data_IF_840641065914
#
_entry.id   IF_840641065914
#
_cell.length_a   1.000
_cell.length_b   1.000
_cell.length_c   1.000
_cell.angle_alpha   90.00
_cell.angle_beta   90.00
_cell.angle_gamma   90.00
#
_symmetry.space_group_name_H-M   'P 1'
#
loop_
_entity.id
_entity.type
_entity.pdbx_description
1 polymer ?
#
# COMPACT_ATOMS: atom_id res chain seq x y z
N UNK A 1 13.56 7.65 -1.02
CA UNK A 1 12.75 8.29 0.27
C UNK A 1 11.33 7.67 0.18
N UNK A 2 10.99 6.88 0.61
CA UNK A 2 9.64 5.94 0.69
C UNK A 2 8.63 6.93 1.02
N UNK A 3 7.17 6.88 0.92
CA UNK A 3 5.91 7.58 1.09
C UNK A 3 5.78 7.67 2.63
N UNK A 4 6.50 6.45 3.27
CA UNK A 4 6.15 6.02 4.48
C UNK A 4 7.39 6.57 5.42
N UNK A 5 8.43 6.77 4.84
CA UNK A 5 9.18 7.74 5.66
C UNK A 5 9.76 7.52 7.17
N UNK A 6 9.81 6.09 7.69
CA UNK A 6 9.90 5.80 9.36
C UNK A 6 8.14 5.88 9.61
N UNK A 7 7.43 6.34 9.22
CA UNK A 7 6.36 6.44 9.87
C UNK A 7 5.24 5.15 9.37
N UNK A 8 4.00 4.47 10.15
CA UNK A 8 3.32 3.26 9.34
C UNK A 8 2.17 3.57 8.72
N UNK A 9 2.17 2.62 8.19
CA UNK A 9 0.93 3.10 6.96
C UNK A 9 -0.50 3.69 7.37
N UNK A 10 -0.67 3.56 8.59
CA UNK A 10 -1.97 4.69 9.36
C UNK A 10 -1.64 6.18 9.80
N UNK A 11 -0.12 6.09 9.95
CA UNK A 11 -0.01 7.70 10.43
C UNK A 11 0.40 8.17 9.25
N UNK A 12 0.55 8.05 7.79
CA UNK A 12 0.42 8.06 6.80
C UNK A 12 -1.21 8.57 6.19
N UNK A 13 -1.82 7.64 6.57
CA UNK A 13 -3.37 7.82 5.50
C UNK A 13 -3.88 9.68 6.71
N UNK A 14 -3.31 9.15 8.45
CA UNK A 14 -3.85 10.14 9.18
C UNK A 14 -3.59 11.57 8.52
N UNK A 15 -2.09 11.73 7.75
CA UNK A 15 -1.03 12.60 7.34
C UNK A 15 -2.05 13.28 6.22
N UNK A 16 -2.86 12.60 5.22
CA UNK A 16 -3.92 12.89 4.37
C UNK A 16 -2.80 12.74 3.57
N UNK A 17 -2.09 11.27 2.41
CA UNK A 17 -0.95 11.01 2.20
C UNK A 17 -2.18 10.36 1.14
N UNK A 18 -2.53 10.32 0.05
CA UNK A 18 -3.13 9.53 -0.55
C UNK A 18 -3.24 7.70 -0.62
N UNK A 19 -4.39 7.18 -0.72
CA UNK A 19 -4.17 5.67 0.08
C UNK A 19 -3.55 4.85 -0.96
N UNK A 20 -3.55 5.21 -2.31
CA UNK A 20 -2.77 4.42 -3.46
C UNK A 20 -1.44 4.62 -3.04
N UNK A 21 -0.84 5.81 -2.82
CA UNK A 21 0.51 6.05 -2.78
C UNK A 21 1.29 5.33 -1.14
N UNK A 22 0.34 5.27 -0.57
CA UNK A 22 0.47 4.56 0.75
C UNK A 22 0.84 3.45 0.69
N UNK A 23 -0.19 2.47 -0.32
CA UNK A 23 -0.31 1.00 -0.36
C UNK A 23 1.09 0.97 -1.01
N UNK A 24 1.45 1.61 -2.44
CA UNK A 24 2.41 1.55 -2.99
C UNK A 24 3.63 1.13 -2.78
N UNK A 25 3.91 2.48 -1.35
CA UNK A 25 4.85 2.61 -0.60
C UNK A 25 5.61 1.42 0.40
N UNK A 26 4.05 1.29 0.72
CA UNK A 26 4.04 -0.12 1.83
C UNK A 26 4.43 -1.55 1.21
N UNK A 27 4.12 -1.65 -0.05
CA UNK A 27 4.52 -2.52 -1.16
C UNK A 27 6.05 -2.57 -1.66
N UNK A 28 6.27 -1.41 -1.38
CA UNK A 28 7.83 -1.02 -1.79
C UNK A 28 9.00 -1.62 -0.68
N UNK A 29 8.08 -0.80 0.76
CA UNK A 29 9.03 -1.46 1.70
C UNK A 29 9.00 -2.95 1.87
N UNK A 30 7.57 -3.54 1.78
CA UNK A 30 7.38 -5.03 2.23
C UNK A 30 8.67 -5.96 0.86
N UNK A 31 9.50 -5.42 0.40
CA UNK A 31 9.86 -5.97 -0.92
C UNK A 31 8.33 -6.89 -2.19
N UNK A 32 7.01 -6.56 -1.90
CA UNK A 32 6.08 -6.93 -2.77
C UNK A 32 6.65 -6.62 -3.99
N UNK A 33 6.81 -7.41 -5.11
CA UNK A 33 6.88 -7.52 -6.86
C UNK A 33 5.38 -6.90 -7.24
N UNK A 34 5.49 -6.13 -8.24
CA UNK A 34 4.50 -5.38 -8.67
C UNK A 34 3.21 -6.45 -8.94
N UNK A 35 3.33 -7.63 -9.68
CA UNK A 35 2.33 -8.71 -9.76
C UNK A 35 1.54 -8.95 -9.06
N UNK A 36 2.09 -8.73 -7.78
CA UNK A 36 1.44 -9.61 -6.38
C UNK A 36 0.74 -8.73 -5.19
N UNK A 37 0.65 -7.03 -5.93
CA UNK A 37 0.24 -6.28 -5.28
C UNK A 37 -1.26 -5.83 -5.07
N UNK A 38 -2.01 -6.72 -6.03
CA UNK A 38 -3.38 -6.76 -6.00
C UNK A 38 -4.33 -7.87 -5.58
N UNK A 39 -3.17 -8.40 -4.58
CA UNK A 39 -4.06 -10.56 -4.44
C UNK A 39 -4.64 -10.89 -5.91
N UNK A 40 -5.83 -11.74 -5.40
CA UNK A 40 -6.51 -12.43 -6.50
C UNK A 40 -7.96 -11.99 -6.54
N UNK A 41 -8.22 -11.61 -7.60
CA UNK A 41 -9.50 -11.33 -7.87
C UNK A 41 -10.32 -12.36 -7.16
N UNK A 42 -11.49 -11.65 -5.83
CA UNK A 42 -12.16 -12.47 -4.85
C UNK A 42 -13.56 -12.06 -5.91
N UNK A 43 -13.49 -13.49 -7.01
CA UNK A 43 -14.49 -13.61 -7.64
C UNK A 43 -15.93 -13.48 -7.02
N UNK A 44 -16.44 -12.40 -7.71
CA UNK A 44 -18.04 -11.66 -7.09
C UNK A 44 -18.38 -13.12 -5.95
N UNK A 45 -18.82 -12.93 -5.13
CA UNK A 45 -19.96 -13.95 -4.43
C UNK A 45 -20.96 -13.23 -4.52
N UNK A 46 -21.87 -13.99 -5.79
CA UNK A 46 -23.00 -13.71 -6.35
C UNK A 46 -24.02 -14.45 -5.51
#
# INVERSE_FOLDING_TARGET
MSVLDGRTAEEALEAGVPPRQVWEALCDAMDVPVQRRLGKDAGTRR
#
